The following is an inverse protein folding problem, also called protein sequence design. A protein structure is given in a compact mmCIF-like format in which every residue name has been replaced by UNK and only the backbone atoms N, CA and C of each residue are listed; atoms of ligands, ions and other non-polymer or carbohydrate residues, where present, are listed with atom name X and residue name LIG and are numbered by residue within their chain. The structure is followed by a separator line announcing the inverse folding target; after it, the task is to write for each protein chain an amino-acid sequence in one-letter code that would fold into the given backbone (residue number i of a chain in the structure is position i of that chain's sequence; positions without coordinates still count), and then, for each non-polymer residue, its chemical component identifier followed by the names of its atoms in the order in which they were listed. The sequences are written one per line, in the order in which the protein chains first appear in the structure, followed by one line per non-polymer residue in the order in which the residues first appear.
data_IF_024341815393
#
_entry.id   IF_024341815393
#
_cell.length_a   1.000
_cell.length_b   1.000
_cell.length_c   1.000
_cell.angle_alpha   90.00
_cell.angle_beta   90.00
_cell.angle_gamma   90.00
#
_symmetry.space_group_name_H-M   'P 1'
#
loop_
_entity.id
_entity.type
_entity.pdbx_description
1 polymer ?
#
# COMPACT_ATOMS: atom_id res chain seq x y z
N UNK A 1 -6.29 1.50 -2.95
CA UNK A 1 -6.46 1.16 -2.49
C UNK A 1 -6.86 -0.76 -2.76
N UNK A 2 -7.60 -1.51 -1.90
CA UNK A 2 -7.82 -2.76 -2.39
C UNK A 2 -9.29 -3.28 -3.40
N UNK A 3 -9.29 -3.86 -4.76
CA UNK A 3 -9.90 -3.48 -5.65
C UNK A 3 -11.16 -4.58 -5.50
N UNK A 4 -10.20 -5.75 -5.49
CA UNK A 4 -10.52 -6.97 -5.58
C UNK A 4 -9.79 -8.24 -6.02
N UNK A 5 -9.86 -9.28 -6.75
CA UNK A 5 -9.10 -10.32 -7.11
C UNK A 5 -8.79 -10.27 -8.37
N UNK A 6 -8.13 -10.50 -9.14
CA UNK A 6 -7.62 -11.10 -10.56
C UNK A 6 -8.79 -12.39 -10.43
N UNK A 7 -8.79 -13.23 -12.26
CA UNK A 7 -9.08 -14.43 -12.60
C UNK A 7 -8.26 -15.45 -11.95
N UNK A 8 -6.88 -15.29 -11.72
CA UNK A 8 -5.80 -16.15 -10.74
C UNK A 8 -6.33 -16.43 -8.86
N UNK A 9 -7.18 -15.46 -8.44
CA UNK A 9 -6.97 -15.08 -7.02
C UNK A 9 -6.03 -14.14 -6.49
N UNK A 10 -5.34 -13.69 -7.41
CA UNK A 10 -4.63 -12.88 -6.40
C UNK A 10 -5.10 -11.18 -6.28
N UNK A 11 -4.79 -10.91 -5.00
CA UNK A 11 -5.56 -9.58 -4.76
C UNK A 11 -5.08 -8.44 -5.75
N UNK A 12 -5.92 -7.26 -6.38
CA UNK A 12 -5.75 -6.18 -7.01
C UNK A 12 -5.45 -5.28 -5.80
N UNK A 13 -4.20 -4.63 -5.84
CA UNK A 13 -4.35 -3.49 -5.45
C UNK A 13 -3.89 -2.07 -6.21
N UNK A 14 -4.92 -0.75 -6.28
CA UNK A 14 -4.46 0.32 -7.35
C UNK A 14 -4.20 1.74 -6.23
N UNK A 15 -2.87 2.27 -6.55
CA UNK A 15 -2.36 3.13 -5.94
C UNK A 15 -2.22 4.32 -7.40
N UNK A 16 -3.11 5.40 -6.65
CA UNK A 16 -3.31 6.69 -7.63
C UNK A 16 -2.19 7.76 -7.45
N UNK A 17 -1.30 7.57 -7.39
CA UNK A 17 -0.03 8.23 -7.02
C UNK A 17 0.33 9.37 -8.05
N UNK A 18 -0.27 9.46 -9.23
CA UNK A 18 -0.12 10.91 -9.91
C UNK A 18 -1.17 11.66 -9.26
N UNK A 19 -1.96 11.47 -8.68
CA UNK A 19 -2.85 12.41 -7.80
C UNK A 19 -2.54 12.78 -6.64
N UNK A 20 -1.77 11.89 -6.31
CA UNK A 20 -1.73 12.39 -4.79
C UNK A 20 -1.20 14.23 -5.01
N UNK A 21 -1.51 14.44 -3.47
CA UNK A 21 -1.10 15.91 -2.83
C UNK A 21 -0.59 16.07 -1.28
N UNK A 22 0.98 15.49 -1.58
CA UNK A 22 1.95 15.68 -0.62
C UNK A 22 1.38 16.15 0.22
N UNK A 23 1.83 18.21 -0.30
CA UNK A 23 1.58 19.11 1.00
C UNK A 23 0.15 19.05 1.52
N UNK A 24 -1.06 18.57 1.29
CA UNK A 24 -2.40 18.15 1.65
C UNK A 24 -2.49 17.13 2.86
N UNK A 25 -1.71 16.07 2.09
CA UNK A 25 -1.75 14.74 3.17
C UNK A 25 -0.77 15.21 4.23
N UNK A 26 0.47 15.92 4.41
CA UNK A 26 1.17 16.08 5.37
C UNK A 26 0.27 17.19 6.64
N UNK A 27 -0.51 18.21 6.07
CA UNK A 27 -1.23 19.12 6.87
C UNK A 27 -2.24 18.41 7.11
N UNK A 28 -2.63 17.65 6.36
CA UNK A 28 -4.22 17.06 7.18
C UNK A 28 -4.28 16.67 8.37
N UNK A 29 -3.39 15.31 8.95
CA UNK A 29 -3.15 14.47 9.94
C UNK A 29 -1.74 13.95 10.29
N UNK A 30 -1.45 13.65 11.74
CA UNK A 30 -0.42 13.43 12.56
C UNK A 30 -0.07 11.83 11.39
N UNK A 31 1.55 11.90 11.15
CA UNK A 31 2.00 10.78 10.35
C UNK A 31 1.75 9.49 11.23
N UNK A 32 1.75 9.55 12.40
CA UNK A 32 1.36 8.23 12.81
C UNK A 32 0.02 7.66 12.91
N UNK A 33 -1.48 8.57 12.63
CA UNK A 33 -2.09 8.07 11.94
C UNK A 33 -2.17 7.51 10.37
N UNK A 34 -0.85 8.18 9.86
CA UNK A 34 -0.68 7.66 8.16
C UNK A 34 -0.35 6.33 8.32
N UNK A 35 0.63 6.23 9.56
CA UNK A 35 1.18 4.73 9.83
C UNK A 35 0.31 3.45 10.18
N UNK A 36 -0.53 3.93 11.03
CA UNK A 36 -1.53 2.85 11.43
C UNK A 36 -2.81 2.77 10.76
N UNK A 37 -3.07 3.72 9.75
CA UNK A 37 -3.70 3.32 8.32
C UNK A 37 -2.63 2.10 7.48
N UNK A 38 -1.73 2.53 7.39
CA UNK A 38 -0.87 1.78 6.16
C UNK A 38 -0.78 0.47 6.77
N UNK A 39 -0.58 0.19 8.00
CA UNK A 39 -0.76 -0.82 8.77
C UNK A 39 -2.42 -1.80 8.76
N UNK A 40 -3.28 -1.31 8.92
CA UNK A 40 -4.37 -1.54 8.84
C UNK A 40 -4.97 -2.10 7.22
N UNK A 41 -4.46 -1.09 6.57
CA UNK A 41 -4.37 -1.93 4.99
C UNK A 41 -3.87 -2.89 4.88
N UNK A 42 -2.42 -3.05 5.02
CA UNK A 42 -1.69 -4.35 5.05
C UNK A 42 -2.37 -5.57 5.25
N UNK A 43 -2.61 -5.58 7.03
CA UNK A 43 -3.25 -6.75 7.36
C UNK A 43 -4.68 -6.73 7.01
N UNK A 44 -5.19 -6.12 6.58
CA UNK A 44 -6.93 -6.24 5.18
C UNK A 44 -5.97 -7.09 4.19
N UNK A 45 -5.45 -6.70 3.49
CA UNK A 45 -4.94 -7.34 2.25
C UNK A 45 -4.55 -9.18 2.29
N UNK A 46 -3.70 -8.81 3.47
CA UNK A 46 -3.21 -10.35 4.30
C UNK A 46 -4.23 -11.12 3.98
N UNK A 47 -5.09 -10.74 5.09
CA UNK A 47 -6.39 -11.70 5.31
C UNK A 47 -7.11 -11.98 4.34
N UNK A 48 -6.98 -11.25 3.06
CA UNK A 48 -7.97 -11.36 1.91
C UNK A 48 -7.24 -12.48 1.01
N UNK A 49 -5.89 -12.58 1.22
CA UNK A 49 -4.64 -13.42 0.06
C UNK A 49 -4.87 -14.92 1.29
N UNK A 50 -5.12 -15.04 2.34
CA UNK A 50 -4.92 -16.16 3.05
C UNK A 50 -6.40 -16.43 3.03
N UNK A 51 -7.35 -15.90 3.00
CA UNK A 51 -8.91 -16.10 2.68
C UNK A 51 -8.87 -17.12 1.39
N UNK A 52 -7.93 -16.67 0.26
CA UNK A 52 -7.86 -17.02 -0.89
C UNK A 52 -7.46 -18.05 -1.27
N UNK A 53 -6.03 -18.06 -0.45
CA UNK A 53 -4.98 -19.06 -0.42
C UNK A 53 -5.92 -20.72 -0.15
N UNK A 54 -6.78 -20.20 1.15
CA UNK A 54 -8.04 -21.34 1.85
C UNK A 54 -8.56 -21.78 0.73
N UNK A 55 -9.13 -21.15 -0.02
CA UNK A 55 -9.77 -21.87 -1.21
C UNK A 55 -9.41 -22.42 -2.03
N UNK A 56 -8.52 -22.47 -3.12
CA UNK A 56 -7.20 -22.65 -3.63
C UNK A 56 -6.57 -23.28 -3.51
N UNK A 57 -5.90 -23.75 -2.40
CA UNK A 57 -5.55 -24.52 -1.95
C UNK A 57 -3.60 -24.32 -2.55
N UNK A 58 -3.48 -23.13 -2.93
CA UNK A 58 -1.86 -22.79 -3.05
C UNK A 58 -2.17 -21.02 -2.81
N UNK A 59 -0.13 -20.82 -2.78
CA UNK A 59 0.07 -19.80 -2.33
C UNK A 59 -0.36 -18.69 -3.73
N UNK A 60 -1.16 -17.65 -2.87
CA UNK A 60 -1.57 -16.19 -3.54
C UNK A 60 -0.48 -15.39 -3.06
N UNK A 61 -0.78 -13.96 -3.77
CA UNK A 61 0.02 -12.83 -3.28
C UNK A 61 -1.15 -11.52 -3.94
N UNK A 62 -0.53 -10.51 -4.43
CA UNK A 62 -0.62 -8.97 -4.97
C UNK A 62 -0.48 -8.92 -6.43
N UNK A 63 -1.33 -8.19 -6.75
CA UNK A 63 -1.06 -7.29 -7.92
C UNK A 63 -1.02 -5.86 -7.63
N UNK A 64 0.12 -5.51 -7.77
CA UNK A 64 -0.08 -3.87 -7.34
C UNK A 64 -0.22 -3.06 -9.08
N UNK A 65 -0.92 -2.02 -8.98
CA UNK A 65 -1.50 -1.31 -9.42
C UNK A 65 -0.61 0.31 -9.59
N UNK A 66 0.02 0.32 -10.33
CA UNK A 66 0.35 2.40 -9.63
C UNK A 66 0.27 3.06 -10.97
N UNK A 67 -1.08 3.99 -10.66
CA UNK A 67 -1.31 4.87 -11.58
C UNK A 67 -0.86 6.17 -11.56
N UNK A 68 0.02 5.95 -12.28
CA UNK A 68 1.20 7.51 -12.65
C UNK A 68 0.78 8.80 -12.99
N UNK A 69 -0.81 8.47 -13.76
CA UNK A 69 -1.28 9.90 -14.99
C UNK A 69 -1.36 11.07 -14.35
N UNK A 70 -0.52 11.98 -14.49
CA UNK A 70 -0.68 13.35 -13.78
C UNK A 70 0.41 13.30 -12.66
N UNK A 71 1.24 12.61 -12.65
CA UNK A 71 2.55 12.29 -11.49
C UNK A 71 3.48 13.90 -12.10
N UNK A 72 3.85 14.49 -10.88
CA UNK A 72 4.96 15.43 -11.25
C UNK A 72 5.85 15.52 -10.37
N UNK A 73 7.09 16.30 -10.97
CA UNK A 73 8.54 16.76 -10.00
C UNK A 73 7.76 16.76 -8.79
N UNK A 74 7.24 18.05 -8.57
CA UNK A 74 6.87 18.48 -6.84
C UNK A 74 6.14 17.64 -6.01
N UNK A 75 5.59 16.06 -6.43
CA UNK A 75 5.35 14.59 -5.29
C UNK A 75 6.49 14.25 -5.31
N UNK A 76 7.78 14.53 -6.08
CA UNK A 76 8.91 13.75 -5.42
C UNK A 76 10.08 14.53 -4.51
N UNK A 77 10.06 15.80 -4.93
CA UNK A 77 10.46 17.06 -4.58
C UNK A 77 10.26 17.44 -2.94
N UNK A 78 8.96 17.10 -2.46
CA UNK A 78 8.42 17.13 -1.37
C UNK A 78 9.36 16.71 -0.64
N UNK A 79 10.31 16.58 0.14
CA UNK A 79 11.54 16.58 1.17
C UNK A 79 10.45 15.24 2.02
N UNK A 80 10.24 15.95 2.92
CA UNK A 80 9.60 15.71 3.73
C UNK A 80 8.38 14.56 3.77
N UNK A 81 7.40 14.50 2.62
CA UNK A 81 6.26 14.05 2.27
C UNK A 81 7.26 12.47 1.88
N UNK A 82 8.25 12.55 0.90
CA UNK A 82 8.67 11.31 0.09
C UNK A 82 9.75 10.80 1.54
N UNK A 83 10.27 11.15 2.40
CA UNK A 83 10.87 10.71 3.61
C UNK A 83 9.50 10.09 4.82
N UNK A 84 8.37 10.47 4.69
CA UNK A 84 7.03 9.84 5.10
C UNK A 84 6.80 8.31 4.56
N UNK A 85 6.90 8.60 2.92
CA UNK A 85 6.70 7.37 2.21
C UNK A 85 7.95 6.36 2.35
N UNK A 86 8.91 6.50 2.07
CA UNK A 86 9.84 5.53 2.67
C UNK A 86 9.97 5.00 3.72
N UNK A 87 9.47 5.58 5.05
CA UNK A 87 9.60 5.31 6.28
C UNK A 87 8.19 4.59 6.17
N UNK A 88 7.25 4.44 5.84
CA UNK A 88 5.94 3.71 5.70
C UNK A 88 6.53 2.48 5.14
N UNK A 89 7.09 2.54 3.76
CA UNK A 89 7.25 1.55 2.77
C UNK A 89 8.13 0.59 3.60
N UNK A 90 9.19 1.03 4.16
CA UNK A 90 10.63 0.06 5.14
C UNK A 90 9.74 -0.60 6.29
N UNK A 91 8.72 0.53 6.89
CA UNK A 91 8.01 0.05 8.01
C UNK A 91 7.02 -1.54 7.64
N UNK A 92 6.28 -1.15 6.48
CA UNK A 92 5.77 -2.41 6.19
C UNK A 92 6.42 -3.67 5.20
N UNK A 93 7.46 -3.09 4.62
CA UNK A 93 8.20 -4.66 4.78
C UNK A 93 8.70 -5.54 6.16
N UNK A 94 9.40 -4.57 6.85
CA UNK A 94 9.68 -5.05 8.00
C UNK A 94 8.74 -6.03 8.39
N UNK A 95 7.54 -5.15 9.32
CA UNK A 95 6.26 -5.92 9.60
C UNK A 95 5.75 -7.25 8.61
N UNK A 96 6.18 -7.28 7.21
CA UNK A 96 5.50 -8.43 6.61
C UNK A 96 6.73 -9.56 5.59
N UNK A 97 7.44 -9.28 6.48
CA UNK A 97 8.52 -10.04 6.49
C UNK A 97 8.58 -11.16 7.36
N UNK A 98 8.47 -10.37 8.64
CA UNK A 98 7.47 -11.44 10.20
C UNK A 98 6.67 -12.14 10.05
N UNK A 99 5.50 -12.01 8.84
CA UNK A 99 4.16 -12.44 8.56
C UNK A 99 4.48 -13.30 7.35
N UNK A 100 5.63 -13.72 6.83
CA UNK A 100 5.60 -14.69 5.74
C UNK A 100 6.45 -16.11 6.12
N UNK A 101 7.21 -15.40 7.45
CA UNK A 101 7.71 -16.81 7.63
C UNK A 101 6.94 -17.28 9.20
#
# INVERSE_FOLDING_TARGET
GIIGYDKNGYVIILHNIGKAHPRSLIGAERVSQFYINSIYGYEATQCLIRSEEAKRGCKLGAVVIIDLSGFSYDIVFHLPATKIYISAIIMLQVCCLSFIM
#
